data_IF_525703940814
#
_entry.id   IF_525703940814
#
_cell.length_a   1.000
_cell.length_b   1.000
_cell.length_c   1.000
_cell.angle_alpha   90.00
_cell.angle_beta   90.00
_cell.angle_gamma   90.00
#
_symmetry.space_group_name_H-M   'P 1'
#
loop_
_entity.id
_entity.type
_entity.pdbx_description
1 polymer ?
#
# COMPACT_ATOMS: atom_id res chain seq x y z
N UNK A 1 0.04 -15.91 9.18
CA UNK A 1 -0.05 -14.79 8.37
C UNK A 1 -0.88 -14.67 7.24
N UNK A 2 -2.07 -13.85 6.96
CA UNK A 2 -2.65 -14.01 5.66
C UNK A 2 -1.23 -13.12 5.03
N UNK A 3 -1.12 -13.88 3.72
CA UNK A 3 -0.53 -13.29 2.83
C UNK A 3 -0.83 -12.32 1.56
N UNK A 4 -0.86 -10.81 1.85
CA UNK A 4 -1.51 -10.13 0.92
C UNK A 4 -0.88 -10.18 -0.59
N UNK A 5 -1.66 -9.86 -1.20
CA UNK A 5 -0.97 -9.49 -3.08
C UNK A 5 0.18 -9.01 -2.82
N UNK A 6 1.14 -10.09 -3.30
CA UNK A 6 2.71 -9.60 -4.03
C UNK A 6 2.80 -8.69 -4.86
N UNK A 7 3.16 -7.48 -5.21
CA UNK A 7 3.32 -6.82 -6.17
C UNK A 7 4.85 -6.20 -6.38
N UNK A 8 4.73 -6.17 -7.75
CA UNK A 8 6.55 -5.80 -8.28
C UNK A 8 6.35 -4.28 -7.46
N UNK A 9 7.80 -4.26 -7.31
CA UNK A 9 8.24 -2.57 -6.57
C UNK A 9 8.27 -1.93 -8.16
N UNK A 10 8.51 -2.23 -9.07
CA UNK A 10 8.81 -1.64 -10.38
C UNK A 10 7.36 -0.97 -10.62
N UNK A 11 6.36 -2.33 -10.75
CA UNK A 11 4.82 -1.88 -11.67
C UNK A 11 4.85 -0.25 -10.65
N UNK A 12 3.89 -0.38 -9.43
CA UNK A 12 3.86 0.72 -7.94
C UNK A 12 4.29 1.81 -8.28
N UNK A 13 6.16 1.85 -8.95
CA UNK A 13 6.87 2.80 -9.06
C UNK A 13 7.06 3.40 -10.16
N UNK A 14 5.95 2.56 -11.28
CA UNK A 14 6.14 2.94 -12.72
C UNK A 14 4.85 3.82 -12.40
N UNK A 15 3.80 3.82 -12.02
CA UNK A 15 2.71 4.80 -11.89
C UNK A 15 2.89 6.44 -11.25
N UNK A 16 3.92 6.11 -10.04
CA UNK A 16 4.19 7.15 -9.56
C UNK A 16 5.55 8.25 -10.63
N UNK A 17 5.92 7.11 -11.60
CA UNK A 17 6.72 7.94 -12.61
C UNK A 17 6.32 8.57 -13.26
N UNK A 18 5.05 7.98 -13.91
CA UNK A 18 4.06 8.42 -14.68
C UNK A 18 3.37 9.47 -14.49
N UNK A 19 2.99 9.89 -13.15
CA UNK A 19 2.11 10.98 -12.68
C UNK A 19 3.44 12.22 -12.37
N UNK A 20 4.45 11.64 -11.90
CA UNK A 20 5.56 13.02 -11.80
C UNK A 20 5.98 13.19 -13.19
N UNK A 21 5.87 12.33 -14.13
CA UNK A 21 5.87 12.86 -15.85
C UNK A 21 5.03 13.65 -16.21
N UNK A 22 3.87 13.55 -15.92
CA UNK A 22 2.83 14.38 -16.46
C UNK A 22 2.49 15.46 -15.50
N UNK A 23 2.53 15.45 -14.20
CA UNK A 23 3.01 17.12 -13.79
C UNK A 23 4.07 17.66 -14.28
N UNK A 24 5.31 17.03 -14.62
CA UNK A 24 6.17 17.99 -15.29
C UNK A 24 6.20 18.52 -16.43
N UNK A 25 5.73 17.58 -17.11
CA UNK A 25 4.63 17.87 -18.74
C UNK A 25 3.76 19.39 -18.45
N UNK A 26 2.87 19.58 -17.76
CA UNK A 26 2.11 20.39 -17.14
C UNK A 26 2.60 21.84 -16.15
N UNK A 27 3.93 20.95 -16.01
CA UNK A 27 4.69 22.19 -14.90
C UNK A 27 5.22 23.39 -15.76
N UNK A 28 5.11 23.32 -17.33
CA UNK A 28 6.09 23.92 -17.92
C UNK A 28 7.83 24.85 -16.74
N UNK A 29 7.89 25.88 -17.26
CA UNK A 29 8.53 26.60 -16.53
C UNK A 29 8.36 26.64 -14.97
N UNK A 30 7.45 26.28 -14.50
CA UNK A 30 7.41 26.51 -13.20
C UNK A 30 7.74 24.79 -12.14
N UNK A 31 8.45 24.33 -12.96
CA UNK A 31 9.23 22.74 -12.17
C UNK A 31 9.78 22.73 -11.01
N UNK A 32 10.39 23.57 -11.20
CA UNK A 32 10.99 24.11 -9.71
C UNK A 32 10.07 24.12 -8.55
N UNK A 33 8.76 24.37 -8.79
CA UNK A 33 7.90 24.67 -7.27
C UNK A 33 7.00 23.68 -7.23
N UNK A 34 7.23 22.74 -8.24
CA UNK A 34 5.71 21.79 -8.39
C UNK A 34 6.09 20.71 -7.31
N UNK A 35 5.45 20.13 -6.39
CA UNK A 35 5.10 19.16 -5.58
C UNK A 35 4.97 17.41 -6.96
N UNK A 36 6.59 17.03 -6.11
CA UNK A 36 7.11 15.68 -6.87
C UNK A 36 6.39 14.50 -5.37
N UNK A 37 5.59 13.41 -6.29
CA UNK A 37 5.76 12.18 -5.72
C UNK A 37 6.58 11.77 -4.92
N UNK A 38 6.74 11.27 -3.83
CA UNK A 38 8.11 11.10 -3.70
C UNK A 38 7.71 9.86 -3.10
N UNK A 39 7.09 8.61 -3.42
CA UNK A 39 6.57 7.75 -2.68
C UNK A 39 5.29 7.43 -2.94
N UNK A 40 4.91 6.08 -2.65
CA UNK A 40 3.28 5.84 -2.02
C UNK A 40 2.98 5.44 -0.50
N UNK A 41 1.81 6.41 -0.03
CA UNK A 41 1.35 5.88 1.01
C UNK A 41 0.06 4.95 0.72
N UNK A 42 -0.11 4.25 1.46
CA UNK A 42 -0.65 3.41 1.28
C UNK A 42 -1.99 3.27 2.98
N UNK A 43 -3.08 3.67 3.15
CA UNK A 43 -4.36 3.81 3.78
C UNK A 43 -4.77 2.83 4.76
N UNK A 44 -4.49 2.42 6.01
CA UNK A 44 -5.21 0.75 6.55
C UNK A 44 -5.77 1.42 7.51
N UNK A 45 -7.09 0.55 7.99
CA UNK A 45 -8.03 0.94 9.27
C UNK A 45 -7.15 1.07 10.33
N UNK A 46 -7.76 2.64 10.68
CA UNK A 46 -6.69 2.23 12.28
C UNK A 46 -6.81 1.21 13.61
N UNK A 47 -6.01 0.44 13.53
CA UNK A 47 -5.62 0.01 14.65
C UNK A 47 -5.29 -1.60 13.53
N UNK A 48 -5.22 -1.68 12.58
CA UNK A 48 -5.22 -2.90 11.76
C UNK A 48 -3.41 -2.61 11.48
N UNK A 49 -2.65 -3.40 11.82
CA UNK A 49 -1.51 -4.23 11.87
C UNK A 49 -1.26 -4.54 10.43
N UNK A 50 -0.99 -3.92 9.60
CA UNK A 50 0.25 -4.02 8.20
C UNK A 50 1.46 -3.61 8.02
N UNK A 51 1.92 -4.27 7.09
CA UNK A 51 3.51 -4.36 6.63
C UNK A 51 3.66 -4.69 6.02
N UNK A 52 4.70 -3.92 5.04
CA UNK A 52 5.00 -4.46 3.63
C UNK A 52 6.78 -4.75 4.18
N UNK A 53 7.07 -6.24 3.02
CA UNK A 53 8.29 -6.52 3.25
C UNK A 53 8.73 -6.47 1.84
N UNK A 54 10.04 -5.82 1.60
CA UNK A 54 10.80 -5.36 0.70
C UNK A 54 11.18 -6.46 0.09
N UNK A 55 11.78 -7.10 -0.50
CA UNK A 55 12.77 -8.34 -0.46
C UNK A 55 13.41 -7.62 -1.71
N UNK A 56 14.73 -7.37 -2.10
CA UNK A 56 15.70 -7.39 -2.95
C UNK A 56 17.31 -8.01 -3.10
N UNK A 57 17.70 -7.84 -4.00
CA UNK A 57 19.32 -8.74 -4.10
C UNK A 57 19.98 -8.27 -2.84
N UNK A 58 19.93 -6.70 -2.35
CA UNK A 58 20.61 -6.49 -1.15
C UNK A 58 20.15 -6.82 0.09
N UNK A 59 18.79 -7.54 0.06
CA UNK A 59 18.45 -8.05 1.57
C UNK A 59 17.14 -7.95 1.34
N UNK A 60 16.53 -7.78 2.78
CA UNK A 60 15.38 -7.69 3.35
C UNK A 60 14.86 -6.11 4.31
N UNK A 61 13.70 -5.99 3.99
CA UNK A 61 13.85 -4.86 4.38
C UNK A 61 12.10 -5.23 4.80
N UNK A 62 11.78 -4.84 6.14
CA UNK A 62 10.02 -4.58 6.55
C UNK A 62 9.75 -3.06 6.98
N UNK A 63 8.66 -3.00 6.23
CA UNK A 63 8.25 -1.88 6.59
C UNK A 63 7.04 -1.52 7.24
N UNK A 64 6.32 -1.21 8.23
CA UNK A 64 5.24 -1.15 8.98
C UNK A 64 4.61 0.21 9.00
N UNK A 65 2.92 -0.29 9.41
CA UNK A 65 2.20 1.19 8.92
C UNK A 65 2.07 2.10 10.58
N UNK A 66 2.16 3.03 10.75
CA UNK A 66 1.67 3.77 11.80
C UNK A 66 0.45 3.36 13.06
N UNK A 67 0.47 4.34 13.79
CA UNK A 67 -0.72 4.39 14.75
C UNK A 67 -1.94 5.24 13.87
N UNK A 68 -1.70 5.80 13.03
CA UNK A 68 -3.29 6.13 11.91
C UNK A 68 -3.39 4.92 10.81
N UNK A 69 -2.49 3.85 10.83
CA UNK A 69 -3.03 2.65 9.88
C UNK A 69 -2.35 3.37 8.58
N UNK A 70 -1.21 4.66 8.71
CA UNK A 70 -0.38 4.31 7.36
C UNK A 70 0.92 4.41 6.93
N UNK A 71 0.89 2.82 5.85
CA UNK A 71 2.22 2.79 5.90
C UNK A 71 3.03 3.97 4.15
N UNK A 72 3.89 3.80 4.91
CA UNK A 72 4.68 4.91 3.87
C UNK A 72 6.00 3.81 3.13
N UNK A 73 5.60 3.69 1.68
CA UNK A 73 6.84 3.72 1.02
C UNK A 73 7.44 4.39 0.10
N UNK A 74 8.62 4.84 0.46
CA UNK A 74 9.42 5.54 0.14
C UNK A 74 9.82 5.37 -1.82
N UNK A 75 9.78 6.07 -2.91
CA UNK A 75 10.24 5.59 -4.17
C UNK A 75 11.32 5.71 -4.19
N UNK A 76 12.50 4.84 -4.21
CA UNK A 76 13.78 4.16 -4.06
C UNK A 76 14.35 3.55 -5.36
N UNK A 77 14.74 4.82 -6.07
CA UNK A 77 15.68 4.29 -7.76
C UNK A 77 16.56 3.36 -7.62
N UNK A 78 17.21 2.46 -6.09
CA UNK A 78 18.08 1.65 -6.34
C UNK A 78 16.92 0.27 -6.45
N UNK A 79 15.92 0.21 -5.79
CA UNK A 79 14.40 -0.63 -5.56
C UNK A 79 14.19 -0.74 -7.21
N UNK A 80 14.04 0.13 -7.60
CA UNK A 80 13.37 -0.58 -8.82
C UNK A 80 14.28 -0.78 -9.55
N UNK A 81 15.46 -0.41 -9.70
CA UNK A 81 16.19 -0.89 -10.59
C UNK A 81 16.52 -2.30 -10.29
N UNK A 82 16.74 -3.04 -9.16
CA UNK A 82 16.82 -4.19 -8.22
C UNK A 82 15.86 -5.07 -8.56
N UNK A 83 14.14 -4.69 -9.01
CA UNK A 83 13.40 -5.53 -9.53
C UNK A 83 12.96 -6.05 -8.15
N UNK A 84 12.64 -5.16 -6.89
CA UNK A 84 12.74 -5.72 -5.89
C UNK A 84 11.21 -5.87 -5.71
N UNK A 85 10.75 -7.33 -4.74
CA UNK A 85 8.92 -7.96 -4.61
C UNK A 85 8.74 -7.45 -3.39
N UNK A 86 7.46 -6.51 -3.19
CA UNK A 86 6.95 -6.44 -2.19
C UNK A 86 5.77 -6.87 -1.86
N UNK A 87 5.94 -7.69 -0.49
CA UNK A 87 4.55 -8.23 -0.01
C UNK A 87 4.54 -7.70 0.81
N UNK A 88 2.98 -7.50 0.73
CA UNK A 88 1.86 -6.86 1.91
C UNK A 88 1.48 -7.99 2.89
N UNK A 89 1.61 -7.57 4.32
CA UNK A 89 1.00 -8.50 5.07
C UNK A 89 0.23 -7.50 5.68
N UNK A 90 -1.48 -7.97 5.77
CA UNK A 90 -2.18 -7.37 6.88
C UNK A 90 -3.53 -8.15 7.58
N UNK A 91 -3.51 -7.77 8.70
CA UNK A 91 -4.52 -9.17 9.41
C UNK A 91 -5.61 -8.24 8.58
N UNK A 92 -6.65 -8.96 7.59
CA UNK A 92 -7.67 -9.07 7.38
C UNK A 92 -8.90 -9.16 8.55
N UNK A 93 -8.92 -8.60 9.55
CA UNK A 93 -10.00 -8.19 10.62
C UNK A 93 -11.30 -8.48 9.33
N UNK A 94 -11.47 -9.65 9.19
CA UNK A 94 -12.77 -9.80 8.70
C UNK A 94 -13.95 -9.67 9.37
N UNK A 95 -15.11 -8.54 9.24
CA UNK A 95 -15.89 -7.95 9.62
C UNK A 95 -17.13 -9.39 10.48
N UNK A 96 -16.52 -9.43 11.81
CA UNK A 96 -17.77 -9.84 12.97
C UNK A 96 -19.06 -8.98 12.98
N UNK A 97 -19.40 -8.51 12.06
CA UNK A 97 -20.75 -7.81 12.15
C UNK A 97 -21.06 -8.01 10.83
N UNK A 98 -21.79 -8.87 10.35
CA UNK A 98 -22.80 -8.88 9.27
C UNK A 98 -23.23 -9.83 9.32
N UNK A 99 -23.82 -10.85 10.50
CA UNK A 99 -24.47 -12.34 11.00
C UNK A 99 -25.15 -11.76 12.20
N UNK A 100 -26.28 -10.80 12.10
CA UNK A 100 -27.33 -10.52 12.82
C UNK A 100 -28.85 -9.66 12.02
N UNK A 101 -29.02 -11.25 10.78
CA UNK A 101 -29.94 -11.46 10.31
C UNK A 101 -30.26 -13.09 10.65
N UNK A 102 -30.52 -13.79 11.15
CA UNK A 102 -32.10 -13.99 11.89
C UNK A 102 -32.15 -14.84 13.07
N UNK A 103 -31.84 -13.68 14.27
CA UNK A 103 -32.60 -14.40 15.37
C UNK A 103 -33.92 -14.18 15.06
N UNK A 104 -34.60 -15.22 14.53
CA UNK A 104 -36.54 -15.30 14.46
C UNK A 104 -36.70 -17.19 14.64
N UNK A 105 -36.60 -17.02 15.93
CA UNK A 105 -36.99 -18.51 16.67
C UNK A 105 -38.66 -17.86 16.61
N UNK A 106 -39.70 -18.49 15.98
CA UNK A 106 -41.24 -18.17 15.56
C UNK A 106 -41.47 -19.28 15.01
N UNK A 107 -42.08 -20.43 15.83
CA UNK A 107 -42.78 -21.65 15.47
C UNK A 107 -43.39 -21.50 14.06
N UNK A 108 -43.71 -22.47 13.11
CA UNK A 108 -45.07 -22.47 12.23
C UNK A 108 -45.47 -24.13 12.70
N UNK A 109 -46.46 -24.81 13.08
CA UNK A 109 -47.23 -25.26 13.50
C UNK A 109 -48.20 -25.72 12.13
#
# INVERSE_FOLDING_TARGET
MPAGPQLDYAELMASVKQSNALIKSQAGMMRFLMPTFAGIQMQFPRGQAAAARITSGQGERTVSADANGLLHLPLDEALVRANAQVKLFWHICRLRALDREAGHAGTFA
#
